data_IF_930389623312
#
_entry.id   IF_930389623312
#
_cell.length_a   1.000
_cell.length_b   1.000
_cell.length_c   1.000
_cell.angle_alpha   90.00
_cell.angle_beta   90.00
_cell.angle_gamma   90.00
#
_symmetry.space_group_name_H-M   'P 1'
#
loop_
_entity.id
_entity.type
_entity.pdbx_description
1 polymer ?
#
# COMPACT_ATOMS: atom_id res chain seq x y z
N UNK A 1 -5.43 25.16 9.24
CA UNK A 1 -3.86 24.29 10.01
C UNK A 1 -4.01 23.44 8.62
N UNK A 2 -2.71 22.58 7.91
CA UNK A 2 -2.80 21.89 7.31
C UNK A 2 -1.93 20.48 7.81
N UNK A 3 -2.16 19.55 8.34
CA UNK A 3 -1.22 18.17 8.30
C UNK A 3 -0.76 17.36 7.13
N UNK A 4 0.08 17.25 7.12
CA UNK A 4 0.83 16.27 6.31
C UNK A 4 1.79 14.93 6.67
N UNK A 5 1.01 13.80 6.86
CA UNK A 5 1.20 12.82 6.96
C UNK A 5 2.32 12.23 5.75
N UNK A 6 3.37 11.12 6.34
CA UNK A 6 4.30 10.20 5.54
C UNK A 6 4.11 9.15 5.53
N UNK A 7 3.87 8.82 3.89
CA UNK A 7 4.30 7.28 3.93
C UNK A 7 5.21 6.66 3.39
N UNK A 8 5.71 5.36 4.43
CA UNK A 8 6.84 4.82 4.63
C UNK A 8 7.39 3.89 4.05
N UNK A 9 7.99 2.66 3.52
CA UNK A 9 8.02 1.58 3.36
C UNK A 9 8.87 0.89 5.17
N UNK A 10 8.09 0.35 5.20
CA UNK A 10 8.64 -0.98 6.33
C UNK A 10 8.44 -2.02 6.32
N UNK A 11 9.18 -2.73 6.65
CA UNK A 11 9.07 -4.27 6.80
C UNK A 11 8.98 -4.84 8.35
N UNK A 12 7.80 -5.37 9.02
CA UNK A 12 6.86 -5.85 9.88
C UNK A 12 7.52 -7.32 9.88
N UNK A 13 8.21 -7.32 11.70
CA UNK A 13 8.53 -8.93 11.72
C UNK A 13 7.13 -9.66 12.85
N UNK A 14 7.08 -10.98 12.54
CA UNK A 14 6.04 -11.73 13.58
C UNK A 14 6.66 -13.36 13.69
N UNK A 15 5.75 -13.88 14.21
CA UNK A 15 6.69 -15.18 14.56
C UNK A 15 6.31 -16.37 13.16
N UNK A 16 5.53 -15.92 12.05
CA UNK A 16 5.33 -16.42 11.02
C UNK A 16 5.90 -15.80 9.84
N UNK A 17 7.26 -15.43 9.98
CA UNK A 17 8.03 -14.06 8.95
C UNK A 17 7.83 -12.47 9.31
N UNK A 18 8.12 -12.01 7.87
CA UNK A 18 8.16 -10.53 7.86
C UNK A 18 6.81 -10.67 6.51
N UNK A 19 7.16 -9.09 6.57
CA UNK A 19 6.01 -8.56 5.03
C UNK A 19 7.02 -7.08 5.02
N UNK A 20 6.88 -6.53 3.86
CA UNK A 20 7.02 -5.50 3.84
C UNK A 20 5.79 -4.55 3.33
N UNK A 21 5.31 -3.60 3.79
CA UNK A 21 4.17 -3.26 3.59
C UNK A 21 4.64 -1.29 3.62
N UNK A 22 3.53 -0.57 3.13
CA UNK A 22 3.62 1.22 3.51
C UNK A 22 2.86 1.56 4.52
N UNK A 23 3.16 1.85 5.57
CA UNK A 23 3.35 2.46 6.53
C UNK A 23 2.73 3.64 6.92
N UNK A 24 1.54 4.79 7.17
CA UNK A 24 1.20 5.92 7.86
C UNK A 24 2.32 6.48 8.77
N UNK A 25 3.52 7.14 8.62
CA UNK A 25 4.08 7.56 9.89
C UNK A 25 3.34 8.50 10.79
N UNK A 26 2.73 8.46 11.64
CA UNK A 26 1.58 9.46 12.22
C UNK A 26 2.97 9.49 13.90
N UNK A 27 3.21 11.22 14.40
CA UNK A 27 4.03 11.14 15.35
C UNK A 27 2.20 11.92 16.42
N UNK A 28 1.19 11.71 15.88
CA UNK A 28 0.06 11.98 17.05
C UNK A 28 -0.09 10.60 17.67
N UNK A 29 0.20 9.53 17.19
CA UNK A 29 -0.39 8.23 17.71
C UNK A 29 0.70 7.40 18.62
N UNK A 30 0.43 7.20 19.52
CA UNK A 30 1.14 6.05 20.47
C UNK A 30 0.90 4.31 20.54
N UNK A 31 0.37 4.61 19.55
CA UNK A 31 -0.53 2.82 18.89
C UNK A 31 -0.35 2.99 17.76
N UNK A 32 0.34 1.56 17.77
CA UNK A 32 0.77 1.46 15.71
C UNK A 32 -0.97 0.45 15.65
N UNK A 33 -1.76 0.80 14.76
CA UNK A 33 -2.65 0.07 13.82
C UNK A 33 -1.45 -0.54 12.29
N UNK A 34 -2.41 -1.84 12.17
CA UNK A 34 -2.01 -2.48 11.16
C UNK A 34 -3.14 -3.31 10.92
N UNK A 35 -3.49 -3.62 9.24
CA UNK A 35 -4.46 -4.36 8.99
C UNK A 35 -4.22 -5.73 9.32
N UNK A 36 -5.22 -6.53 9.50
CA UNK A 36 -5.96 -7.94 10.18
C UNK A 36 -4.74 -8.89 9.21
N UNK A 37 -4.88 -8.36 7.71
CA UNK A 37 -4.34 -9.58 6.63
C UNK A 37 -2.62 -9.48 7.13
N UNK A 38 -2.28 -8.02 7.61
CA UNK A 38 -0.44 -7.98 7.95
C UNK A 38 -0.50 -8.59 8.89
N UNK A 39 -1.39 -8.72 9.76
CA UNK A 39 -1.19 -9.34 11.13
C UNK A 39 -1.30 -10.80 11.31
N UNK A 40 -1.96 -11.68 10.37
CA UNK A 40 -2.00 -12.67 9.62
C UNK A 40 -1.30 -13.53 8.95
N UNK A 41 -0.66 -12.50 8.71
CA UNK A 41 0.54 -13.23 7.47
C UNK A 41 1.99 -13.40 8.52
N UNK A 42 2.07 -12.00 8.79
CA UNK A 42 3.52 -12.34 9.66
C UNK A 42 3.21 -13.26 11.17
N UNK A 43 2.29 -13.95 11.41
CA UNK A 43 1.51 -14.52 12.45
C UNK A 43 1.49 -14.15 13.81
N UNK A 44 1.46 -12.80 13.85
CA UNK A 44 1.32 -11.38 14.77
C UNK A 44 -0.20 -11.82 15.17
N UNK A 45 -0.44 -12.66 16.91
CA UNK A 45 -1.47 -13.07 17.90
C UNK A 45 -1.15 -12.15 19.60
N UNK A 46 -2.28 -11.76 19.40
CA UNK A 46 -2.18 -10.89 20.80
C UNK A 46 -3.58 -10.96 21.68
N UNK A 47 -3.81 -10.64 22.84
CA UNK A 47 -4.72 -10.38 23.49
C UNK A 47 -5.72 -9.82 22.82
N UNK A 48 -7.31 -10.19 22.83
CA UNK A 48 -8.46 -8.93 22.84
C UNK A 48 -8.83 -8.36 22.77
N UNK A 49 -8.72 -7.06 22.85
CA UNK A 49 -9.05 -5.93 23.18
C UNK A 49 -10.13 -4.98 22.54
N UNK A 50 -11.25 -4.44 23.27
CA UNK A 50 -12.35 -3.81 22.77
C UNK A 50 -11.26 -2.17 22.13
N UNK A 51 -11.01 -1.79 20.90
CA UNK A 51 -10.44 -0.81 20.81
C UNK A 51 -11.62 0.26 20.39
N UNK A 52 -11.67 1.53 20.88
CA UNK A 52 -12.68 2.94 20.27
C UNK A 52 -12.19 3.62 19.25
N UNK A 53 -11.71 4.22 18.05
CA UNK A 53 -11.01 4.75 17.28
C UNK A 53 -12.03 6.53 17.00
N UNK A 54 -12.24 7.70 17.40
CA UNK A 54 -12.53 8.96 17.17
C UNK A 54 -11.68 9.68 16.27
N UNK A 55 -12.37 9.63 15.07
CA UNK A 55 -11.80 10.19 14.08
C UNK A 55 -11.95 11.80 13.88
N UNK A 56 -10.78 12.73 13.57
CA UNK A 56 -11.24 14.35 13.63
C UNK A 56 -12.12 14.65 12.84
N UNK A 57 -12.69 14.00 12.31
CA UNK A 57 -13.65 14.17 11.13
C UNK A 57 -15.50 14.11 11.97
N UNK A 58 -15.27 13.44 13.21
CA UNK A 58 -16.07 13.49 14.02
C UNK A 58 -17.05 11.96 13.94
N UNK A 59 -16.42 11.11 13.55
CA UNK A 59 -16.65 9.55 12.89
C UNK A 59 -16.13 9.10 13.99
N UNK A 60 -17.02 7.82 14.80
CA UNK A 60 -16.51 7.01 15.96
C UNK A 60 -16.63 5.77 15.31
N UNK A 61 -15.66 4.67 15.60
CA UNK A 61 -15.55 2.96 15.47
C UNK A 61 -15.45 2.19 16.42
N UNK A 62 -16.02 1.16 17.32
CA UNK A 62 -15.82 0.51 18.07
C UNK A 62 -15.96 -0.54 17.49
N UNK A 63 -14.29 -1.53 17.98
CA UNK A 63 -14.26 -2.80 17.40
C UNK A 63 -13.72 -3.34 18.47
N UNK A 64 -15.00 -4.64 18.80
CA UNK A 64 -14.75 -5.43 20.30
C UNK A 64 -13.97 -6.74 19.84
N UNK A 65 -13.16 -6.80 18.96
CA UNK A 65 -12.38 -7.83 18.38
C UNK A 65 -10.74 -7.06 17.82
N UNK A 66 -9.90 -6.89 18.57
CA UNK A 66 -8.52 -5.95 18.48
C UNK A 66 -7.65 -7.01 18.80
N UNK A 67 -6.44 -7.93 17.98
CA UNK A 67 -5.57 -8.41 18.92
C UNK A 67 -4.08 -7.29 19.34
N UNK A 68 -3.82 -7.37 20.49
CA UNK A 68 -2.68 -6.08 21.01
C UNK A 68 -1.58 -7.33 20.98
N UNK A 69 -0.58 -6.85 20.17
CA UNK A 69 0.59 -7.77 19.99
C UNK A 69 1.86 -6.44 20.13
N UNK A 70 2.90 -7.13 20.47
CA UNK A 70 4.28 -6.58 20.31
C UNK A 70 4.77 -6.60 19.27
N UNK A 71 4.82 -5.40 18.68
CA UNK A 71 5.71 -5.85 17.14
C UNK A 71 7.13 -4.87 16.69
N UNK A 72 7.90 -5.66 16.15
CA UNK A 72 9.05 -5.02 15.77
C UNK A 72 9.07 -4.71 14.42
N UNK A 73 9.31 -3.59 13.70
CA UNK A 73 9.29 -3.11 12.68
C UNK A 73 11.10 -2.44 12.39
N UNK A 74 11.16 -2.22 10.89
CA UNK A 74 12.43 -1.77 10.54
C UNK A 74 11.90 -0.56 9.25
N UNK A 75 12.09 0.84 9.25
CA UNK A 75 11.59 1.53 8.11
C UNK A 75 13.03 0.91 7.21
N UNK A 76 12.72 0.81 6.26
CA UNK A 76 13.26 0.38 4.64
C UNK A 76 13.47 2.10 3.97
N UNK A 77 14.38 2.56 4.12
CA UNK A 77 14.73 3.88 3.42
C UNK A 77 15.49 3.56 1.92
N UNK A 78 14.30 2.95 0.96
CA UNK A 78 15.25 3.47 -0.74
C UNK A 78 15.86 4.62 -0.69
N UNK A 79 16.29 4.80 -1.39
CA UNK A 79 16.96 6.43 -1.70
C UNK A 79 15.90 6.76 -2.15
N UNK A 80 14.95 7.50 -2.01
CA UNK A 80 13.83 8.95 -2.52
C UNK A 80 13.96 9.34 -3.64
N UNK A 81 14.05 8.90 -4.75
CA UNK A 81 13.90 9.38 -6.25
C UNK A 81 12.64 10.01 -6.10
N UNK A 82 12.78 11.83 -6.36
CA UNK A 82 11.54 12.47 -6.47
C UNK A 82 11.72 12.44 -8.12
N UNK A 83 10.96 11.98 -8.64
CA UNK A 83 10.44 12.15 -9.80
C UNK A 83 9.44 13.24 -9.72
N UNK A 84 9.74 14.22 -10.33
CA UNK A 84 8.98 15.41 -10.74
C UNK A 84 7.57 15.02 -11.60
N UNK A 85 6.53 15.59 -11.23
CA UNK A 85 4.90 14.75 -12.21
C UNK A 85 5.31 15.96 -13.52
N UNK A 86 6.31 16.78 -13.53
CA UNK A 86 5.70 17.76 -14.83
C UNK A 86 6.56 17.07 -16.13
N UNK A 87 6.85 15.33 -16.89
CA UNK A 87 6.86 15.09 -17.32
C UNK A 87 5.72 14.60 -18.11
N UNK A 88 5.11 15.16 -18.95
CA UNK A 88 3.56 14.69 -19.77
C UNK A 88 4.04 14.94 -20.93
N UNK A 89 4.88 14.17 -21.52
CA UNK A 89 4.91 14.02 -23.15
C UNK A 89 4.08 13.51 -23.13
N UNK A 90 2.74 14.34 -24.30
CA UNK A 90 1.71 13.73 -24.71
C UNK A 90 2.14 12.27 -25.58
N UNK A 91 1.66 11.30 -25.71
CA UNK A 91 1.55 9.92 -26.62
C UNK A 91 1.65 10.43 -27.96
N UNK A 92 2.49 10.46 -28.99
CA UNK A 92 2.47 10.69 -30.23
C UNK A 92 1.09 9.30 -30.96
N UNK A 93 0.25 9.80 -31.93
CA UNK A 93 -0.57 8.67 -32.39
C UNK A 93 0.25 7.95 -33.40
N UNK A 94 0.41 6.76 -33.23
CA UNK A 94 1.24 5.53 -34.51
C UNK A 94 0.23 5.09 -34.88
N UNK A 95 0.36 5.42 -36.41
CA UNK A 95 -0.20 5.46 -37.50
C UNK A 95 0.11 3.67 -38.31
N UNK A 96 -0.94 3.33 -38.12
CA UNK A 96 -0.71 1.35 -38.34
C UNK A 96 -1.25 1.73 -39.71
N UNK A 97 0.03 1.21 -40.66
CA UNK A 97 0.27 1.08 -41.99
C UNK A 97 -0.57 -0.40 -42.42
N UNK A 98 -2.04 -0.81 -42.78
CA UNK A 98 -2.50 -1.62 -43.35
C UNK A 98 -2.14 -2.18 -44.67
N UNK A 99 -1.57 -3.43 -44.25
CA UNK A 99 -0.83 -4.27 -45.41
C UNK A 99 -2.03 -5.11 -46.07
N UNK A 100 -2.14 -5.06 -47.05
CA UNK A 100 -3.40 -6.04 -47.88
C UNK A 100 -3.14 -7.57 -47.81
N UNK A 101 -3.90 -8.25 -47.89
CA UNK A 101 -4.10 -9.82 -47.86
C UNK A 101 -3.44 -10.24 -49.18
N UNK A 102 -2.96 -11.30 -49.05
CA UNK A 102 -2.73 -11.60 -50.72
C UNK A 102 -3.97 -12.58 -51.69
N UNK A 103 -3.83 -12.42 -52.47
CA UNK A 103 -4.74 -13.24 -53.38
C UNK A 103 -4.41 -14.99 -54.08
N UNK A 104 -5.42 -15.60 -53.37
CA UNK A 104 -5.20 -16.48 -54.10
C UNK A 104 -5.65 -16.95 -55.60
N UNK A 105 -4.80 -18.03 -56.66
CA UNK A 105 -4.31 -18.44 -57.59
C UNK A 105 -5.50 -19.28 -58.04
N UNK A 106 -6.20 -18.63 -59.16
CA UNK A 106 -7.65 -19.37 -59.77
C UNK A 106 -6.95 -20.76 -60.17
N UNK A 107 -7.88 -21.71 -60.27
CA UNK A 107 -7.96 -22.72 -60.80
C UNK A 107 -8.67 -22.90 -61.95
N UNK A 108 -7.93 -23.60 -63.08
CA UNK A 108 -8.36 -23.72 -64.48
C UNK A 108 -9.88 -24.66 -64.24
#
# INVERSE_FOLDING_TARGET
MRAYLKIVPVELYGPEGSMKVHALLDEGSTVTLIDEQVANRIGAKGRRETLRVSSVGGNEITDENRGSFELKSKACFPKLETHDSSDHQKPEASSATRSAPPSQPART
#
